data_IF_813206552866
#
_entry.id   IF_813206552866
#
_cell.length_a   1.000
_cell.length_b   1.000
_cell.length_c   1.000
_cell.angle_alpha   90.00
_cell.angle_beta   90.00
_cell.angle_gamma   90.00
#
_symmetry.space_group_name_H-M   'P 1'
#
loop_
_entity.id
_entity.type
_entity.pdbx_description
1 polymer ?
#
# COMPACT_ATOMS: atom_id res chain seq x y z
N UNK A 1 0.75 -10.78 -16.59
CA UNK A 1 0.16 -9.93 -17.51
C UNK A 1 -0.92 -10.54 -18.15
N UNK A 2 -0.83 -12.08 -18.62
CA UNK A 2 -2.44 -12.17 -19.35
C UNK A 2 -3.41 -11.60 -18.63
N UNK A 3 -3.45 -12.21 -17.46
CA UNK A 3 -5.31 -12.14 -16.58
C UNK A 3 -5.38 -10.45 -16.90
N UNK A 4 -4.83 -9.27 -16.40
CA UNK A 4 -4.92 -7.79 -16.30
C UNK A 4 -5.18 -7.70 -18.25
N UNK A 5 -4.61 -8.06 -19.29
CA UNK A 5 -5.08 -7.99 -20.35
C UNK A 5 -6.16 -8.04 -20.88
N UNK A 6 -6.92 -9.51 -19.80
CA UNK A 6 -8.25 -10.20 -20.55
C UNK A 6 -9.39 -9.16 -19.96
N UNK A 7 -8.66 -8.85 -18.69
CA UNK A 7 -10.05 -8.25 -17.86
C UNK A 7 -10.34 -6.89 -18.59
N UNK A 8 -8.83 -6.15 -19.05
CA UNK A 8 -9.33 -5.05 -19.85
C UNK A 8 -10.01 -5.14 -21.27
N UNK A 9 -9.70 -6.37 -21.92
CA UNK A 9 -10.50 -6.63 -22.79
C UNK A 9 -11.96 -7.00 -22.43
N UNK A 10 -12.28 -7.24 -21.42
CA UNK A 10 -13.33 -6.86 -20.91
C UNK A 10 -14.57 -5.86 -20.50
N UNK A 11 -13.62 -4.85 -20.18
CA UNK A 11 -14.25 -3.50 -19.97
C UNK A 11 -14.86 -3.42 -21.04
N UNK A 12 -15.76 -2.86 -20.44
CA UNK A 12 -16.81 -1.75 -21.83
C UNK A 12 -16.87 -0.35 -20.81
N UNK A 13 -17.57 0.69 -21.81
CA UNK A 13 -18.02 1.84 -21.02
C UNK A 13 -19.61 2.24 -20.33
N UNK A 14 -20.42 0.97 -20.35
CA UNK A 14 -21.53 0.80 -19.82
C UNK A 14 -21.18 0.78 -18.33
N UNK A 15 -22.74 0.74 -17.21
CA UNK A 15 -22.13 1.04 -16.44
C UNK A 15 -21.76 -0.34 -15.07
N UNK A 16 -20.74 0.32 -14.32
CA UNK A 16 -20.14 -1.23 -13.46
C UNK A 16 -21.08 -1.69 -13.00
N UNK A 17 -20.27 -2.93 -11.98
CA UNK A 17 -21.04 -3.44 -11.17
C UNK A 17 -22.00 -2.64 -9.94
N UNK A 18 -22.99 -3.24 -9.53
CA UNK A 18 -23.81 -2.17 -8.84
C UNK A 18 -23.18 -2.68 -7.23
N UNK A 19 -22.98 -1.99 -6.43
CA UNK A 19 -22.09 -2.62 -5.33
C UNK A 19 -20.94 -2.01 -5.13
N UNK A 20 -19.99 -1.63 -5.88
CA UNK A 20 -18.70 -1.43 -6.35
C UNK A 20 -18.99 -0.13 -5.08
N UNK A 21 -17.48 -0.69 -3.81
CA UNK A 21 -17.39 0.53 -2.66
C UNK A 21 -15.71 1.42 -3.22
N UNK A 22 -15.31 0.72 -4.02
CA UNK A 22 -14.06 1.71 -4.49
C UNK A 22 -14.62 2.88 -5.54
N UNK A 23 -14.96 2.28 -6.50
CA UNK A 23 -15.16 4.00 -7.79
C UNK A 23 -16.55 3.88 -8.00
N UNK A 24 -17.69 3.30 -7.48
CA UNK A 24 -18.73 3.60 -7.45
C UNK A 24 -19.54 3.10 -8.78
N UNK A 25 -18.67 2.33 -9.23
CA UNK A 25 -19.25 1.88 -11.01
C UNK A 25 -18.45 2.60 -11.61
N UNK A 26 -17.60 3.36 -11.38
CA UNK A 26 -17.12 3.85 -12.42
C UNK A 26 -16.11 2.90 -13.50
N UNK A 27 -16.20 2.90 -14.86
CA UNK A 27 -15.58 1.55 -15.48
C UNK A 27 -14.25 2.84 -16.00
N UNK A 28 -14.05 3.55 -16.33
CA UNK A 28 -13.01 4.55 -16.06
C UNK A 28 -11.85 4.72 -15.30
N UNK A 29 -12.45 4.82 -13.85
CA UNK A 29 -11.48 4.55 -12.68
C UNK A 29 -10.61 3.12 -12.91
N UNK A 30 -11.39 2.34 -12.96
CA UNK A 30 -11.46 0.95 -13.20
C UNK A 30 -10.08 0.76 -14.07
N UNK A 31 -10.28 1.00 -15.24
CA UNK A 31 -9.41 0.99 -16.13
C UNK A 31 -8.00 2.05 -15.97
N UNK A 32 -8.18 3.41 -15.45
CA UNK A 32 -6.74 3.42 -14.92
C UNK A 32 -6.31 2.61 -13.82
N UNK A 33 -6.88 2.18 -12.66
CA UNK A 33 -6.54 1.02 -12.16
C UNK A 33 -5.90 -0.18 -12.45
N UNK A 34 -6.46 -0.91 -13.30
CA UNK A 34 -5.65 -2.01 -14.30
C UNK A 34 -4.77 -1.81 -15.13
N UNK A 35 -4.48 -0.39 -16.26
CA UNK A 35 -3.34 0.19 -15.96
C UNK A 35 -2.27 0.24 -15.35
N UNK A 36 -2.43 1.05 -14.27
CA UNK A 36 -1.80 1.66 -13.27
C UNK A 36 -1.06 -0.30 -12.63
N UNK A 37 -1.61 -0.74 -12.43
CA UNK A 37 -1.22 -2.60 -12.21
C UNK A 37 -0.57 -3.15 -12.79
N UNK A 38 -0.82 -2.86 -14.48
CA UNK A 38 0.12 -3.80 -15.35
C UNK A 38 1.40 -2.60 -15.38
N UNK A 39 1.43 -1.63 -15.24
CA UNK A 39 2.65 -0.63 -14.89
C UNK A 39 3.24 -1.61 -13.88
N UNK A 40 3.08 -1.47 -12.59
CA UNK A 40 3.33 -1.94 -11.43
C UNK A 40 4.00 -3.30 -11.70
N UNK A 41 3.22 -4.22 -12.50
CA UNK A 41 3.78 -5.69 -12.65
C UNK A 41 4.77 -5.64 -13.68
N UNK A 42 4.77 -4.63 -14.82
CA UNK A 42 6.35 -4.55 -15.65
C UNK A 42 7.18 -3.78 -15.02
N UNK A 43 7.36 -3.24 -14.04
CA UNK A 43 8.26 -2.56 -13.40
C UNK A 43 8.84 -3.87 -12.56
N UNK A 44 8.25 -5.12 -12.24
CA UNK A 44 8.49 -5.78 -11.31
C UNK A 44 9.01 -7.25 -12.10
N UNK A 45 8.75 -7.26 -13.15
CA UNK A 45 9.08 -8.32 -14.02
C UNK A 45 10.69 -8.04 -14.78
N UNK A 46 11.52 -6.58 -14.76
CA UNK A 46 12.13 -5.95 -15.64
C UNK A 46 13.69 -6.80 -15.35
N UNK A 47 14.19 -7.65 -14.80
CA UNK A 47 14.88 -8.41 -14.32
C UNK A 47 15.01 -9.43 -14.73
N UNK A 48 13.76 -10.01 -14.52
CA UNK A 48 13.29 -11.73 -15.52
C UNK A 48 13.46 -11.41 -16.44
N UNK A 49 12.38 -10.93 -18.01
CA UNK A 49 12.04 -10.31 -18.77
C UNK A 49 12.00 -8.61 -19.16
N UNK A 50 13.25 -8.34 -19.27
CA UNK A 50 13.21 -6.36 -19.84
C UNK A 50 12.59 -6.51 -21.18
N UNK A 51 12.23 -7.31 -22.07
CA UNK A 51 11.91 -7.31 -23.34
C UNK A 51 9.97 -6.59 -23.54
N UNK A 52 9.50 -8.14 -22.33
CA UNK A 52 8.13 -7.94 -22.16
C UNK A 52 8.07 -7.04 -20.92
N UNK A 53 8.98 -6.46 -19.86
CA UNK A 53 8.87 -5.20 -18.76
C UNK A 53 8.72 -4.42 -19.63
N UNK A 54 9.64 -3.83 -20.60
CA UNK A 54 9.39 -2.77 -21.32
C UNK A 54 8.35 -2.45 -22.41
N UNK A 55 7.90 -3.29 -23.44
CA UNK A 55 6.30 -3.80 -24.16
C UNK A 55 5.46 -3.07 -23.24
N UNK A 56 5.19 -4.13 -22.20
CA UNK A 56 3.94 -3.84 -21.10
C UNK A 56 4.01 -2.65 -20.62
N UNK A 57 5.06 -2.06 -19.92
CA UNK A 57 4.92 -0.50 -19.27
C UNK A 57 4.60 0.38 -20.36
N UNK A 58 5.05 0.53 -21.83
CA UNK A 58 5.07 1.32 -23.15
C UNK A 58 3.60 1.45 -22.78
N UNK A 59 3.13 0.38 -22.98
CA UNK A 59 1.81 0.10 -23.58
C UNK A 59 0.74 0.30 -22.27
N UNK A 60 1.11 -0.11 -20.96
CA UNK A 60 0.32 0.60 -19.70
C UNK A 60 0.75 2.50 -19.70
N UNK A 61 1.79 2.44 -20.11
CA UNK A 61 1.96 4.82 -20.22
C UNK A 61 1.02 5.03 -21.25
N UNK A 62 0.87 4.44 -22.05
CA UNK A 62 -0.06 4.74 -23.63
C UNK A 62 -1.40 5.24 -23.03
N UNK A 63 -1.89 4.16 -21.93
CA UNK A 63 -3.38 4.54 -21.65
C UNK A 63 -3.02 5.45 -20.41
N UNK A 64 -4.69 5.50 -19.79
CA UNK A 64 -5.02 6.33 -18.76
C UNK A 64 -4.10 5.58 -17.63
N UNK A 65 -3.53 6.08 -16.35
CA UNK A 65 -3.57 5.88 -15.28
C UNK A 65 -3.34 6.31 -13.91
N UNK A 66 -3.29 5.84 -12.91
CA UNK A 66 -3.40 6.67 -11.23
C UNK A 66 -2.15 7.64 -11.35
N UNK A 67 -2.80 8.95 -11.95
CA UNK A 67 -1.38 9.72 -11.80
C UNK A 67 -1.78 11.47 -10.88
N UNK A 68 -2.79 10.74 -10.13
CA UNK A 68 -3.44 11.78 -8.82
C UNK A 68 -4.09 11.11 -8.13
N UNK A 69 -4.16 12.20 -6.52
CA UNK A 69 -4.56 10.98 -5.60
C UNK A 69 -6.12 10.81 -6.07
N UNK A 70 -6.71 11.70 -6.08
CA UNK A 70 -8.26 11.41 -6.87
C UNK A 70 -8.61 10.10 -7.74
N UNK A 71 -7.68 9.59 -7.96
CA UNK A 71 -8.05 8.61 -9.07
C UNK A 71 -7.74 7.43 -7.93
N UNK A 72 -7.44 7.52 -7.30
CA UNK A 72 -6.44 6.08 -6.29
C UNK A 72 -7.79 5.05 -5.61
N UNK A 73 -7.39 4.18 -5.97
CA UNK A 73 -8.34 2.97 -5.17
C UNK A 73 -8.36 3.21 -3.80
N UNK A 74 -9.57 3.59 -3.37
CA UNK A 74 -9.62 3.37 -2.19
C UNK A 74 -10.99 2.86 -1.71
N UNK A 75 -10.97 1.77 -0.62
CA UNK A 75 -12.16 0.91 0.27
C UNK A 75 -12.10 1.52 1.33
N UNK A 76 -13.41 2.41 1.33
CA UNK A 76 -13.93 3.35 2.57
C UNK A 76 -14.60 2.17 3.50
N UNK A 77 -13.54 2.02 4.74
CA UNK A 77 -13.94 1.55 6.23
C UNK A 77 -14.84 2.55 6.98
N UNK A 78 -15.80 1.50 7.46
CA UNK A 78 -16.71 1.96 8.51
C UNK A 78 -16.42 2.27 9.43
N UNK A 79 -16.78 2.86 10.54
CA UNK A 79 -16.29 3.17 12.28
C UNK A 79 -17.37 1.98 12.86
N UNK A 80 -17.14 0.51 12.76
CA UNK A 80 -18.39 -0.32 12.84
C UNK A 80 -17.89 -1.55 12.19
N UNK A 81 -17.83 -2.69 13.62
CA UNK A 81 -17.09 -3.88 13.00
C UNK A 81 -18.63 -4.72 12.15
N UNK A 82 -18.75 -5.44 11.15
CA UNK A 82 -17.44 -6.03 11.41
C UNK A 82 -16.28 -5.71 9.90
N UNK A 83 -17.17 -4.51 9.24
CA UNK A 83 -16.59 -3.62 8.42
C UNK A 83 -15.49 -2.55 8.58
N UNK A 84 -15.26 -2.45 9.25
CA UNK A 84 -14.10 -1.12 10.34
C UNK A 84 -12.57 -1.74 9.53
N UNK A 85 -11.45 -0.88 9.92
CA UNK A 85 -10.33 -1.35 9.25
C UNK A 85 -9.22 -2.22 10.19
N UNK A 86 -9.23 -3.76 9.50
CA UNK A 86 -8.77 -4.87 10.39
C UNK A 86 -7.34 -4.24 11.34
N UNK A 87 -6.38 -3.82 10.66
CA UNK A 87 -5.66 -2.97 11.09
C UNK A 87 -5.58 -1.98 12.40
N UNK A 88 -6.69 -1.30 12.43
CA UNK A 88 -7.01 -0.56 13.78
C UNK A 88 -7.64 -1.45 14.44
N UNK A 89 -8.38 -2.89 14.33
CA UNK A 89 -9.03 -3.54 14.90
C UNK A 89 -8.07 -4.53 15.57
N UNK A 90 -6.75 -4.83 15.29
CA UNK A 90 -5.83 -5.41 15.94
C UNK A 90 -5.08 -4.56 16.96
N UNK A 91 -5.42 -3.53 16.61
CA UNK A 91 -4.30 -2.41 18.07
C UNK A 91 -5.16 -1.76 18.73
N UNK A 92 -6.66 -2.26 18.89
CA UNK A 92 -7.35 -2.18 20.26
C UNK A 92 -7.21 -2.92 21.08
N UNK A 93 -6.41 -4.39 20.82
CA UNK A 93 -5.94 -5.84 21.69
C UNK A 93 -4.76 -6.10 21.61
N UNK A 94 -3.88 -5.62 20.60
CA UNK A 94 -2.99 -6.34 20.45
C UNK A 94 -1.43 -4.88 19.86
N UNK A 95 -0.33 -5.30 20.17
CA UNK A 95 0.54 -4.69 19.51
C UNK A 95 1.40 -5.58 18.34
N UNK A 96 1.50 -5.88 17.17
CA UNK A 96 1.93 -6.84 16.40
C UNK A 96 2.73 -6.42 15.37
N UNK A 97 2.40 -4.93 15.32
CA UNK A 97 3.52 -4.42 13.87
C UNK A 97 4.45 -3.46 14.52
N UNK A 98 5.67 -3.53 13.94
CA UNK A 98 6.35 -2.30 14.81
C UNK A 98 7.16 -1.99 12.96
N UNK A 99 8.02 -0.82 12.96
CA UNK A 99 8.27 0.03 11.12
C UNK A 99 9.29 -1.42 11.38
N UNK A 100 9.32 -1.56 9.63
CA UNK A 100 10.43 -2.18 9.76
C UNK A 100 11.65 -1.68 9.38
N UNK A 101 13.22 -1.81 9.65
CA UNK A 101 14.48 -1.56 9.87
C UNK A 101 14.55 -1.45 7.81
N UNK A 102 14.10 -1.95 6.93
CA UNK A 102 14.22 -1.83 5.61
C UNK A 102 13.17 -0.36 5.32
N UNK A 103 12.70 -0.20 5.90
CA UNK A 103 11.73 0.89 5.78
C UNK A 103 11.86 1.89 6.29
N UNK A 104 12.62 1.99 7.41
CA UNK A 104 13.17 3.53 8.20
C UNK A 104 14.71 3.52 7.80
N UNK A 105 15.33 2.88 7.25
CA UNK A 105 16.87 2.67 6.92
C UNK A 105 16.59 3.93 5.74
N UNK A 106 16.23 3.30 4.82
CA UNK A 106 15.93 4.13 3.57
C UNK A 106 15.25 5.12 3.56
N UNK A 107 14.33 6.10 4.52
CA UNK A 107 13.53 7.05 4.65
C UNK A 107 14.53 8.02 5.47
N UNK A 108 15.57 7.27 6.48
CA UNK A 108 16.23 7.74 7.03
C UNK A 108 17.81 8.48 6.07
N UNK A 109 18.05 7.38 5.63
CA UNK A 109 18.94 7.77 4.27
C UNK A 109 18.69 8.82 3.65
N UNK A 110 17.11 8.94 3.05
CA UNK A 110 16.76 9.92 2.52
C UNK A 110 16.67 11.17 2.57
N UNK A 111 16.89 11.39 4.13
CA UNK A 111 15.69 12.70 5.02
C UNK A 111 14.44 12.90 4.38
N UNK A 112 13.39 11.93 4.29
CA UNK A 112 12.31 11.49 4.12
C UNK A 112 11.43 12.31 5.44
N UNK A 113 10.91 13.52 4.50
CA UNK A 113 9.52 14.23 5.44
C UNK A 113 8.89 13.87 6.50
N UNK A 114 8.34 12.56 5.41
CA UNK A 114 7.16 11.49 5.44
C UNK A 114 7.42 10.62 6.84
N UNK A 115 8.62 10.86 7.25
CA UNK A 115 8.92 9.98 8.57
C UNK A 115 8.20 9.79 9.67
N UNK A 116 8.18 11.29 10.10
CA UNK A 116 7.09 11.38 11.47
C UNK A 116 5.73 11.30 10.78
N UNK A 117 5.29 11.39 9.82
CA UNK A 117 4.10 11.29 9.74
C UNK A 117 3.35 9.65 9.74
N UNK A 118 4.48 8.57 9.22
CA UNK A 118 4.35 7.03 9.35
C UNK A 118 4.87 6.25 10.26
N UNK A 119 5.68 7.20 11.23
CA UNK A 119 5.95 6.06 12.37
C UNK A 119 6.63 7.34 13.59
N UNK A 120 6.23 6.82 14.82
CA UNK A 120 6.52 7.55 15.94
C UNK A 120 8.12 7.02 16.16
N UNK A 121 8.99 7.76 16.90
CA UNK A 121 9.94 7.23 17.79
C UNK A 121 10.13 6.73 18.56
N UNK A 122 11.19 6.15 18.75
CA UNK A 122 11.21 5.22 20.30
C UNK A 122 10.91 6.06 21.19
N UNK A 123 11.49 5.16 22.30
CA UNK A 123 11.39 6.12 23.81
C UNK A 123 12.82 7.36 24.22
N UNK A 124 13.48 7.25 23.31
CA UNK A 124 14.50 7.56 23.58
C UNK A 124 14.75 8.80 22.25
N UNK A 125 13.55 8.87 21.19
CA UNK A 125 13.38 10.01 20.38
C UNK A 125 14.04 9.85 19.06
N UNK A 126 14.22 8.22 19.16
CA UNK A 126 15.26 7.95 17.78
C UNK A 126 14.09 7.37 16.77
N UNK A 127 13.96 7.01 15.22
CA UNK A 127 13.36 6.34 14.69
C UNK A 127 14.36 4.88 13.93
N UNK A 128 13.62 4.11 14.83
CA UNK A 128 14.68 2.53 15.02
C UNK A 128 13.46 1.26 14.64
N UNK A 129 14.15 1.21 13.19
CA UNK A 129 12.95 -0.33 12.82
C UNK A 129 13.41 -1.64 13.06
N UNK A 130 13.01 -2.07 13.44
CA UNK A 130 12.48 -3.85 13.62
C UNK A 130 13.01 -4.79 12.75
N UNK A 131 14.22 -5.36 12.87
CA UNK A 131 14.82 -6.19 11.68
C UNK A 131 13.83 -6.95 10.89
N UNK A 132 13.63 -6.57 9.75
CA UNK A 132 12.31 -7.60 9.23
C UNK A 132 13.17 -9.28 8.78
N UNK A 133 12.15 -10.10 9.06
CA UNK A 133 12.64 -11.49 8.51
C UNK A 133 13.20 -12.21 9.96
N UNK A 134 13.54 -11.59 11.48
CA UNK A 134 13.66 -12.82 12.89
C UNK A 134 12.47 -13.78 12.69
N UNK A 135 12.84 -14.86 13.19
CA UNK A 135 12.42 -15.52 13.66
C UNK A 135 11.22 -15.30 15.15
N UNK A 136 10.41 -15.53 15.49
CA UNK A 136 9.73 -15.22 16.97
C UNK A 136 10.18 -15.48 17.91
N UNK A 137 11.43 -15.71 17.99
CA UNK A 137 12.46 -15.68 19.52
C UNK A 137 13.39 -14.78 19.00
N UNK A 138 13.49 -14.60 18.40
CA UNK A 138 14.70 -13.74 18.10
C UNK A 138 14.18 -12.05 17.70
N UNK A 139 12.98 -11.70 18.04
CA UNK A 139 11.95 -10.35 17.53
C UNK A 139 11.29 -10.21 18.77
N UNK A 140 11.37 -11.46 19.48
CA UNK A 140 10.73 -11.19 20.98
C UNK A 140 11.58 -11.00 21.67
N UNK A 141 13.17 -10.58 21.50
CA UNK A 141 14.00 -10.22 22.61
C UNK A 141 14.11 -8.65 22.17
N UNK A 142 13.29 -7.89 21.26
CA UNK A 142 13.49 -6.67 20.56
C UNK A 142 12.36 -5.92 21.91
N UNK A 143 12.69 -5.30 22.64
CA UNK A 143 11.67 -4.58 23.32
C UNK A 143 10.47 -3.67 22.51
N UNK A 144 9.16 -3.31 22.94
CA UNK A 144 8.15 -2.50 22.06
C UNK A 144 8.65 -1.05 21.86
N UNK A 145 9.47 -0.75 22.94
CA UNK A 145 9.72 1.16 23.17
C UNK A 145 11.03 0.95 22.66
N UNK A 146 12.15 0.23 22.58
CA UNK A 146 12.86 0.17 21.42
C UNK A 146 12.83 0.67 19.90
N UNK A 147 11.54 0.25 19.59
CA UNK A 147 11.68 0.04 17.90
C UNK A 147 10.53 1.23 17.80
N UNK A 148 10.37 1.84 16.48
CA UNK A 148 9.45 2.62 16.29
C UNK A 148 8.36 1.90 15.74
N UNK A 149 6.71 3.06 16.14
CA UNK A 149 5.85 2.23 16.25
C UNK A 149 5.12 3.38 14.84
N UNK A 150 3.74 2.41 14.75
CA UNK A 150 2.85 3.44 13.91
C UNK A 150 2.58 5.27 14.25
N UNK A 151 2.59 5.98 13.55
CA UNK A 151 2.67 7.45 13.64
C UNK A 151 1.44 7.84 13.72
N UNK A 152 1.33 8.83 14.56
CA UNK A 152 -0.04 9.41 15.33
C UNK A 152 -1.03 9.43 14.12
N UNK A 153 -0.32 10.65 12.63
CA UNK A 153 -1.28 10.15 11.41
C UNK A 153 -1.91 9.61 10.59
N UNK A 154 -1.19 7.70 10.82
CA UNK A 154 -2.04 6.91 10.47
C UNK A 154 -2.92 6.60 11.33
N UNK A 155 -2.54 6.83 13.51
CA UNK A 155 -3.72 6.57 14.21
C UNK A 155 -4.82 7.17 13.65
N UNK A 156 -4.81 8.55 13.18
CA UNK A 156 -5.78 9.20 13.48
C UNK A 156 -6.56 9.41 11.57
N UNK A 157 -5.88 8.70 10.92
CA UNK A 157 -6.33 8.05 10.04
C UNK A 157 -7.25 6.54 9.89
N UNK A 158 -7.21 6.43 10.90
CA UNK A 158 -8.48 4.93 11.35
C UNK A 158 -9.79 5.66 11.72
N UNK A 159 -9.89 6.91 11.78
CA UNK A 159 -10.97 7.60 11.45
C UNK A 159 -11.97 7.29 10.00
N UNK A 160 -12.83 7.34 10.04
CA UNK A 160 -14.17 7.47 9.00
C UNK A 160 -13.74 7.88 8.05
#
# INVERSE_FOLDING_TARGET
MGLINDAMSSMDDGAGPQGDQVYGGDMMMWERFANTLKLRVAMRMSDADPAGAKAAGEAALGGSIIDDNMYNAQFPYIDAAPNNNPVNEDYKTRNDFAASNTMVDWMTALNDPRMGVYFSPNLEGNFVGEVYGLDEANAALTPDDAVSQRGAAILAADLP
#
